data_IF_322160374854
#
_entry.id   IF_322160374854
#
_cell.length_a   1.000
_cell.length_b   1.000
_cell.length_c   1.000
_cell.angle_alpha   90.00
_cell.angle_beta   90.00
_cell.angle_gamma   90.00
#
_symmetry.space_group_name_H-M   'P 1'
#
loop_
_entity.id
_entity.type
_entity.pdbx_description
1 polymer ?
#
# COMPACT_ATOMS: atom_id res chain seq x y z
N UNK A 1 14.43 -5.44 11.46
CA UNK A 1 14.03 -6.69 10.30
C UNK A 1 15.15 -6.25 9.28
N UNK A 2 15.80 -7.06 8.27
CA UNK A 2 16.69 -7.71 7.14
C UNK A 2 16.33 -7.40 6.20
N UNK A 3 17.52 -6.86 5.58
CA UNK A 3 17.46 -6.63 3.27
C UNK A 3 17.18 -8.12 3.20
N UNK A 4 16.42 -7.96 1.81
CA UNK A 4 16.28 -9.29 0.92
C UNK A 4 16.20 -9.10 -0.24
N UNK A 5 16.66 -9.92 -0.92
CA UNK A 5 16.51 -9.46 -2.83
C UNK A 5 15.32 -9.36 -3.26
N UNK A 6 15.42 -8.86 -3.94
CA UNK A 6 13.57 -8.87 -4.70
C UNK A 6 13.81 -9.01 -6.15
N UNK A 7 12.60 -10.22 -6.03
CA UNK A 7 12.50 -10.73 -7.12
C UNK A 7 11.20 -10.75 -8.55
N UNK A 8 11.15 -9.26 -8.46
CA UNK A 8 9.63 -9.09 -9.47
C UNK A 8 10.25 -8.68 -10.72
N UNK A 9 11.50 -8.75 -11.10
CA UNK A 9 11.98 -9.14 -12.49
C UNK A 9 11.66 -7.68 -13.56
N UNK A 10 11.38 -6.90 -12.34
CA UNK A 10 11.22 -5.44 -13.29
C UNK A 10 12.66 -4.61 -14.01
N UNK A 11 12.43 -4.31 -15.04
CA UNK A 11 13.65 -3.31 -15.61
C UNK A 11 13.53 -2.12 -14.82
N UNK A 12 14.60 -2.11 -14.35
CA UNK A 12 15.08 -0.77 -13.16
C UNK A 12 14.52 -1.00 -12.20
N UNK A 13 14.26 -1.95 -11.50
CA UNK A 13 14.04 -2.69 -10.13
C UNK A 13 15.78 -2.26 -9.48
N UNK A 14 15.41 -1.63 -7.88
CA UNK A 14 16.90 -1.57 -7.19
C UNK A 14 17.61 -3.13 -7.10
N UNK A 15 16.76 -4.37 -7.18
CA UNK A 15 17.12 -5.67 -6.93
C UNK A 15 17.47 -6.00 -5.60
N UNK A 16 17.16 -4.98 -4.31
CA UNK A 16 16.83 -5.05 -2.85
C UNK A 16 16.01 -4.63 -2.35
N UNK A 17 14.92 -5.32 -1.61
CA UNK A 17 14.07 -4.58 -0.57
C UNK A 17 14.79 -4.01 1.25
N UNK A 18 15.29 -2.97 1.32
CA UNK A 18 15.32 -2.56 2.98
C UNK A 18 14.58 -2.45 3.87
N UNK A 19 15.01 -2.62 5.19
CA UNK A 19 13.85 -2.06 6.13
C UNK A 19 13.45 -0.29 5.96
N UNK A 20 14.33 0.22 5.65
CA UNK A 20 14.49 2.00 5.86
C UNK A 20 13.64 2.17 4.43
N UNK A 21 13.02 1.34 3.40
CA UNK A 21 12.13 1.25 2.49
C UNK A 21 10.74 2.02 2.36
N UNK A 22 10.74 1.83 3.65
CA UNK A 22 9.15 2.39 4.06
C UNK A 22 9.22 4.11 4.30
N UNK A 23 9.99 4.56 4.94
CA UNK A 23 10.97 6.19 5.50
C UNK A 23 10.93 6.52 3.96
N UNK A 24 11.88 5.48 3.20
CA UNK A 24 12.44 6.64 1.88
C UNK A 24 12.10 6.97 0.50
N UNK A 25 11.20 5.42 0.46
CA UNK A 25 10.52 5.14 -0.47
C UNK A 25 8.90 5.68 -0.40
N UNK A 26 8.16 5.35 0.51
CA UNK A 26 6.98 5.77 0.94
C UNK A 26 6.17 7.04 0.01
N UNK A 27 6.74 8.18 0.19
CA UNK A 27 6.15 9.26 -0.74
C UNK A 27 6.13 9.33 -1.92
N UNK A 28 7.14 8.49 -2.45
CA UNK A 28 7.15 8.52 -4.16
C UNK A 28 6.25 7.03 -4.44
N UNK A 29 6.04 6.12 -3.33
CA UNK A 29 4.76 5.16 -3.47
C UNK A 29 3.63 5.50 -3.71
N UNK A 30 3.35 6.44 -2.85
CA UNK A 30 2.15 7.09 -2.35
C UNK A 30 1.71 7.56 -3.74
N UNK A 31 2.62 8.72 -4.35
CA UNK A 31 2.38 9.28 -5.18
C UNK A 31 1.99 8.76 -6.95
N UNK A 32 2.87 7.85 -7.02
CA UNK A 32 2.77 6.61 -7.84
C UNK A 32 1.02 5.86 -8.06
N UNK A 33 1.49 5.34 -6.21
CA UNK A 33 -0.35 4.77 -6.48
C UNK A 33 -1.76 5.81 -6.29
N UNK A 34 -1.42 6.78 -5.84
CA UNK A 34 -2.34 8.14 -6.46
C UNK A 34 -2.79 8.28 -7.50
N UNK A 35 -1.57 8.46 -8.99
CA UNK A 35 -1.80 8.32 -10.06
C UNK A 35 -2.58 7.11 -10.86
N UNK A 36 -2.09 6.08 -10.87
CA UNK A 36 -3.12 4.91 -11.05
C UNK A 36 -3.99 4.36 -10.74
N UNK A 37 -4.22 4.60 -9.65
CA UNK A 37 -5.53 4.46 -8.52
C UNK A 37 -6.73 4.57 -9.23
N UNK A 38 -7.14 5.66 -10.05
CA UNK A 38 -8.29 5.41 -11.31
C UNK A 38 -8.29 4.93 -12.31
N UNK A 39 -7.56 3.88 -12.52
CA UNK A 39 -7.57 2.90 -13.33
C UNK A 39 -8.15 1.91 -13.13
N UNK A 40 -8.39 1.90 -12.15
CA UNK A 40 -8.78 0.73 -11.31
C UNK A 40 -10.72 0.58 -11.80
N UNK A 41 -11.14 1.75 -12.33
CA UNK A 41 -12.23 1.77 -12.53
C UNK A 41 -12.80 1.16 -13.93
N UNK A 42 -11.39 1.57 -14.70
CA UNK A 42 -11.56 1.20 -16.02
C UNK A 42 -10.86 -0.28 -16.52
N UNK A 43 -10.76 -1.02 -15.61
CA UNK A 43 -10.38 -2.33 -16.19
C UNK A 43 -10.87 -3.37 -15.06
N UNK A 44 -11.45 -4.57 -15.30
CA UNK A 44 -11.73 -5.93 -14.88
C UNK A 44 -11.12 -5.72 -14.06
N UNK A 45 -11.84 -5.82 -12.43
CA UNK A 45 -11.06 -6.51 -11.03
C UNK A 45 -11.32 -8.31 -10.99
N UNK A 46 -10.47 -9.04 -11.08
CA UNK A 46 -10.89 -10.51 -10.82
C UNK A 46 -11.02 -10.54 -9.34
N UNK A 47 -10.73 -9.87 -8.04
CA UNK A 47 -10.68 -9.93 -6.82
C UNK A 47 -11.97 -9.21 -6.42
N UNK A 48 -13.05 -8.58 -7.34
CA UNK A 48 -13.86 -7.68 -6.91
C UNK A 48 -14.84 -8.53 -5.75
N UNK A 49 -15.08 -9.52 -6.07
CA UNK A 49 -16.22 -10.58 -5.55
C UNK A 49 -15.20 -11.19 -4.06
N UNK A 50 -14.17 -11.17 -4.02
CA UNK A 50 -13.19 -10.93 -2.84
C UNK A 50 -13.29 -9.95 -1.65
N UNK A 51 -13.56 -8.62 -2.05
CA UNK A 51 -13.90 -7.49 -1.38
C UNK A 51 -14.85 -7.47 -0.26
N UNK A 52 -14.45 -7.34 0.86
CA UNK A 52 -15.50 -7.26 2.09
C UNK A 52 -16.15 -6.25 1.60
N UNK A 53 -15.83 -4.68 1.12
CA UNK A 53 -16.26 -3.33 0.73
C UNK A 53 -15.71 -3.22 -0.86
N UNK A 54 -16.42 -3.41 -2.01
CA UNK A 54 -15.58 -3.06 -2.92
C UNK A 54 -15.97 -1.70 -3.35
N UNK A 55 -17.14 -0.96 -2.83
CA UNK A 55 -17.35 0.30 -3.13
C UNK A 55 -16.45 1.13 -1.97
N UNK A 56 -16.03 0.74 -1.00
CA UNK A 56 -14.47 1.59 -0.47
C UNK A 56 -13.32 1.91 -1.40
N UNK A 57 -13.16 0.86 -2.50
CA UNK A 57 -12.03 0.61 -3.46
C UNK A 57 -12.33 2.20 -4.45
N UNK A 58 -13.80 1.97 -4.84
CA UNK A 58 -14.04 2.59 -5.78
C UNK A 58 -14.41 4.35 -5.13
N UNK A 59 -14.32 4.33 -4.03
CA UNK A 59 -14.16 5.73 -3.57
C UNK A 59 -13.22 6.44 -3.48
N UNK A 60 -12.30 6.20 -2.88
CA UNK A 60 -11.16 5.96 -2.81
C UNK A 60 -10.30 6.14 -4.44
N UNK A 61 -10.59 5.67 -5.57
CA UNK A 61 -10.54 5.83 -6.50
C UNK A 61 -10.74 6.86 -7.73
N UNK A 62 -11.93 7.14 -7.08
CA UNK A 62 -12.56 8.96 -7.27
C UNK A 62 -12.34 9.61 -6.71
N UNK A 63 -11.09 9.58 -5.45
CA UNK A 63 -10.71 10.47 -4.48
C UNK A 63 -9.17 10.34 -4.25
N UNK A 64 -8.36 9.79 -4.76
CA UNK A 64 -7.20 9.23 -4.41
C UNK A 64 -6.28 9.87 -3.25
N UNK A 65 -6.56 11.40 -3.30
CA UNK A 65 -6.04 12.37 -2.12
C UNK A 65 -6.56 11.57 -0.34
N UNK A 66 -7.54 10.78 -0.33
CA UNK A 66 -8.02 10.39 0.46
C UNK A 66 -7.39 9.17 0.84
N UNK A 67 -6.29 8.57 0.20
CA UNK A 67 -5.86 7.35 0.29
C UNK A 67 -4.56 8.16 1.24
N UNK A 68 -4.30 7.54 2.65
CA UNK A 68 -3.50 7.45 3.65
C UNK A 68 -2.12 7.13 3.20
N UNK A 69 -1.19 7.58 3.67
CA UNK A 69 0.02 7.29 3.18
C UNK A 69 0.59 6.14 3.45
N UNK A 70 1.46 5.24 2.99
CA UNK A 70 1.83 4.40 3.25
C UNK A 70 2.92 4.13 4.90
N UNK A 71 3.40 5.59 5.15
CA UNK A 71 4.23 5.73 6.10
C UNK A 71 3.12 5.51 7.53
N UNK A 72 1.74 5.99 7.02
CA UNK A 72 0.77 6.29 7.77
C UNK A 72 0.07 4.84 8.39
N UNK A 73 -0.20 4.42 7.04
CA UNK A 73 -0.69 2.90 7.22
C UNK A 73 -0.02 2.07 8.54
N UNK A 74 1.59 2.30 7.92
CA UNK A 74 1.97 0.93 8.50
C UNK A 74 2.02 1.71 10.36
N UNK A 75 2.21 2.79 10.72
CA UNK A 75 1.94 3.47 11.86
C UNK A 75 0.45 2.84 12.60
N UNK A 76 -0.67 3.17 11.99
CA UNK A 76 -1.65 2.63 12.27
C UNK A 76 -1.87 1.01 12.51
N UNK A 77 -1.24 0.42 11.76
CA UNK A 77 -0.94 -1.56 12.08
C UNK A 77 -0.29 -1.22 13.20
N UNK A 78 1.12 -0.73 13.31
CA UNK A 78 1.71 -0.91 14.58
C UNK A 78 1.10 -0.93 16.03
N UNK A 79 0.27 0.61 16.28
CA UNK A 79 -0.74 0.90 17.30
C UNK A 79 -1.47 -0.12 17.08
N UNK A 80 -2.35 -0.73 16.10
CA UNK A 80 -3.16 -1.75 16.22
C UNK A 80 -2.68 -2.88 17.10
N UNK A 81 -1.74 -3.10 16.52
CA UNK A 81 -0.70 -4.32 17.09
C UNK A 81 -0.48 -4.31 18.73
N UNK A 82 0.17 -3.04 19.28
CA UNK A 82 0.36 -2.58 20.36
C UNK A 82 -0.89 -2.68 21.45
N UNK A 83 -2.19 -2.24 20.57
CA UNK A 83 -3.03 -1.76 21.26
C UNK A 83 -3.81 -3.46 22.12
N UNK A 84 -3.41 -3.86 20.76
CA UNK A 84 -3.94 -5.76 21.15
C UNK A 84 -3.02 -6.47 22.01
N UNK A 85 -1.88 -6.21 21.81
CA UNK A 85 -1.05 -6.62 22.71
C UNK A 85 -0.85 -6.41 24.41
N UNK A 86 -1.61 -5.04 24.85
CA UNK A 86 -1.62 -4.15 25.88
C UNK A 86 -2.85 -4.80 26.78
N UNK A 87 -3.71 -5.78 25.64
CA UNK A 87 -4.45 -6.34 26.72
C UNK A 87 -4.33 -7.67 26.91
N UNK A 88 -3.62 -7.61 27.86
CA UNK A 88 -3.30 -8.80 28.74
C UNK A 88 -2.72 -8.36 30.16
#
# INVERSE_FOLDING_TARGET
ERAFTCLCGATGCRGEVRPEDLEDQAPRWDERVRAVLPEVLEVLQPLWDQLADPAQVQRVARGPDQLLTLATLRYKAFVKDVAAGARK
#
